data_IF_746337226753
#
_entry.id   IF_746337226753
#
_cell.length_a   1.000
_cell.length_b   1.000
_cell.length_c   1.000
_cell.angle_alpha   90.00
_cell.angle_beta   90.00
_cell.angle_gamma   90.00
#
_symmetry.space_group_name_H-M   'P 1'
#
loop_
_entity.id
_entity.type
_entity.pdbx_description
1 polymer ?
#
# COMPACT_ATOMS: atom_id res chain seq x y z
N UNK A 1 12.28 -54.95 -26.73
CA UNK A 1 11.40 -54.00 -25.94
C UNK A 1 11.67 -53.28 -24.85
N UNK A 2 13.03 -52.88 -24.61
CA UNK A 2 13.29 -52.43 -23.19
C UNK A 2 14.06 -50.47 -23.72
N UNK A 3 14.04 -50.49 -24.61
CA UNK A 3 14.78 -48.83 -24.70
C UNK A 3 13.74 -48.10 -24.32
N UNK A 4 12.64 -48.24 -24.13
CA UNK A 4 11.49 -47.06 -23.74
C UNK A 4 11.30 -46.93 -22.42
N UNK A 5 11.45 -47.83 -21.92
CA UNK A 5 11.70 -47.25 -20.20
C UNK A 5 12.30 -46.88 -19.52
N UNK A 6 13.83 -46.63 -19.94
CA UNK A 6 14.97 -45.86 -19.86
C UNK A 6 14.46 -43.99 -19.70
N UNK A 7 13.84 -44.07 -20.93
CA UNK A 7 13.62 -42.46 -21.17
C UNK A 7 12.61 -41.62 -20.19
N UNK A 8 11.46 -42.84 -19.80
CA UNK A 8 10.63 -41.87 -18.56
C UNK A 8 11.25 -41.87 -16.98
N UNK A 9 12.32 -42.28 -16.85
CA UNK A 9 13.00 -42.49 -15.63
C UNK A 9 13.66 -41.21 -15.45
N UNK A 10 14.49 -41.08 -16.54
CA UNK A 10 15.01 -39.81 -17.18
C UNK A 10 14.66 -38.33 -17.09
N UNK A 11 12.85 -38.86 -17.60
CA UNK A 11 12.09 -37.50 -17.25
C UNK A 11 11.44 -37.07 -16.10
N UNK A 12 11.25 -37.93 -15.05
CA UNK A 12 10.98 -38.00 -14.07
C UNK A 12 11.95 -37.39 -12.73
N UNK A 13 13.73 -37.42 -13.45
CA UNK A 13 14.77 -36.40 -12.32
C UNK A 13 14.94 -35.10 -13.18
N UNK A 14 13.84 -34.67 -14.43
CA UNK A 14 14.19 -33.27 -14.62
C UNK A 14 12.88 -32.78 -13.83
N UNK A 15 12.99 -32.50 -12.38
CA UNK A 15 12.54 -31.52 -12.02
C UNK A 15 12.77 -30.08 -12.04
N UNK A 16 11.88 -29.20 -12.93
CA UNK A 16 12.48 -28.21 -13.49
C UNK A 16 12.63 -27.58 -12.06
N UNK A 17 13.30 -26.99 -12.07
CA UNK A 17 13.98 -25.72 -10.92
C UNK A 17 13.49 -24.92 -10.35
N UNK A 18 12.80 -24.88 -9.93
CA UNK A 18 11.35 -24.23 -9.05
C UNK A 18 12.10 -22.90 -9.13
N UNK A 19 11.97 -21.80 -10.18
CA UNK A 19 12.73 -20.58 -9.68
C UNK A 19 12.48 -20.17 -8.29
N UNK A 20 13.62 -19.91 -7.72
CA UNK A 20 13.74 -19.24 -6.30
C UNK A 20 12.91 -17.65 -6.18
N UNK A 21 12.01 -18.02 -5.23
CA UNK A 21 10.80 -17.01 -5.27
C UNK A 21 11.99 -15.92 -5.74
N UNK A 22 11.91 -14.21 -6.01
CA UNK A 22 12.77 -13.20 -5.93
C UNK A 22 13.34 -12.96 -4.75
N UNK A 23 14.15 -12.93 -3.93
CA UNK A 23 14.46 -12.42 -2.71
C UNK A 23 14.29 -11.13 -2.64
N UNK A 24 13.28 -10.60 -1.97
CA UNK A 24 13.31 -8.79 -1.93
C UNK A 24 14.24 -8.49 -1.04
N UNK A 25 14.94 -7.61 -1.44
CA UNK A 25 16.19 -6.77 -1.22
C UNK A 25 15.76 -5.66 0.36
N UNK A 26 16.26 -5.61 1.14
CA UNK A 26 15.99 -4.35 1.70
C UNK A 26 16.92 -3.32 0.87
N UNK A 27 15.93 -1.95 1.19
CA UNK A 27 16.03 -1.00 0.50
C UNK A 27 16.37 0.47 1.25
N UNK A 28 17.40 0.89 1.97
CA UNK A 28 17.22 1.66 2.72
C UNK A 28 18.54 2.68 2.34
N UNK A 29 17.64 4.15 2.46
CA UNK A 29 18.78 5.65 2.01
C UNK A 29 19.92 5.37 2.96
N UNK A 30 20.81 6.33 2.81
CA UNK A 30 21.95 6.80 3.17
C UNK A 30 21.89 6.86 4.77
N UNK A 31 20.48 7.58 5.34
CA UNK A 31 20.58 8.12 6.64
C UNK A 31 19.48 6.99 7.25
N UNK A 32 19.65 5.46 6.65
CA UNK A 32 19.09 4.52 7.34
C UNK A 32 17.39 4.16 7.56
N UNK A 33 16.64 5.32 6.15
CA UNK A 33 15.36 5.02 6.17
C UNK A 33 14.50 4.78 4.77
N UNK A 34 13.86 3.72 4.51
CA UNK A 34 12.93 3.39 3.94
C UNK A 34 11.81 4.35 3.37
N UNK A 35 12.02 4.59 1.74
CA UNK A 35 11.13 5.26 1.35
C UNK A 35 10.10 4.69 0.71
N UNK A 36 9.12 4.92 0.64
CA UNK A 36 7.66 4.31 -0.40
C UNK A 36 6.96 5.61 -0.75
N UNK A 37 6.20 5.61 -2.10
CA UNK A 37 5.04 6.52 -2.35
C UNK A 37 4.28 5.78 -2.48
N UNK A 38 2.94 6.24 -1.82
CA UNK A 38 0.82 5.59 -1.91
C UNK A 38 0.43 6.96 -2.37
N UNK A 39 -0.88 6.02 -3.51
CA UNK A 39 -1.80 6.87 -4.22
C UNK A 39 -2.95 6.80 -3.61
N UNK A 40 -3.79 7.13 -3.61
CA UNK A 40 -6.11 7.07 -3.54
C UNK A 40 -6.35 8.26 -3.75
N UNK A 41 -7.44 8.20 -4.74
CA UNK A 41 -8.28 9.37 -4.85
C UNK A 41 -7.90 11.25 -5.02
N UNK A 42 -6.85 10.93 -6.37
CA UNK A 42 -5.91 11.81 -6.45
C UNK A 42 -4.94 12.51 -5.47
N UNK A 43 -5.08 11.55 -4.19
CA UNK A 43 -4.05 11.98 -3.12
C UNK A 43 -2.58 11.65 -3.40
N UNK A 44 -1.58 11.83 -3.17
CA UNK A 44 -0.02 11.60 -3.07
C UNK A 44 0.56 11.30 -1.86
N UNK A 45 1.34 10.30 -1.19
CA UNK A 45 2.07 10.15 -0.39
C UNK A 45 3.25 10.03 -0.25
N UNK A 46 3.75 10.69 -0.25
CA UNK A 46 5.65 10.49 -0.18
C UNK A 46 6.00 9.70 1.86
N UNK A 47 6.63 8.74 1.80
CA UNK A 47 6.70 8.32 3.37
C UNK A 47 8.38 7.57 3.30
N UNK A 48 8.55 8.23 4.73
CA UNK A 48 9.81 7.63 4.92
C UNK A 48 9.77 6.97 6.78
N UNK A 49 10.20 5.72 6.60
CA UNK A 49 9.95 5.30 7.93
C UNK A 49 11.37 4.81 8.06
N UNK A 50 11.37 4.91 9.44
CA UNK A 50 13.05 4.69 10.55
C UNK A 50 12.74 4.20 11.58
N UNK A 51 13.44 3.37 12.39
CA UNK A 51 13.39 3.02 13.73
C UNK A 51 13.18 3.85 14.30
N UNK A 52 12.22 3.59 15.57
CA UNK A 52 11.71 4.92 16.25
C UNK A 52 10.88 4.55 17.29
N UNK A 53 10.66 5.77 18.04
CA UNK A 53 9.34 6.07 18.85
C UNK A 53 7.83 5.45 18.49
N UNK A 54 7.86 5.37 17.43
CA UNK A 54 6.73 5.12 16.56
C UNK A 54 5.59 6.33 16.68
N UNK A 55 6.47 7.63 16.16
CA UNK A 55 5.79 9.42 16.41
C UNK A 55 5.54 9.28 14.47
N UNK A 56 4.43 9.82 14.45
CA UNK A 56 3.79 9.76 12.80
C UNK A 56 3.71 11.31 12.61
N UNK A 57 4.62 11.89 11.64
CA UNK A 57 4.29 13.34 11.32
C UNK A 57 4.24 13.79 9.68
N UNK A 58 3.03 14.60 9.81
CA UNK A 58 2.30 14.44 8.40
C UNK A 58 2.08 16.13 7.94
N UNK A 59 3.18 16.34 6.87
CA UNK A 59 3.27 17.86 6.33
C UNK A 59 3.43 18.60 7.63
N UNK A 60 5.50 18.49 8.11
CA UNK A 60 5.24 18.75 9.89
C UNK A 60 4.26 18.42 10.63
N UNK A 61 2.97 18.58 10.91
CA UNK A 61 2.56 18.75 11.28
C UNK A 61 2.16 16.92 12.01
N UNK A 62 1.95 16.90 13.66
CA UNK A 62 2.13 15.51 14.32
C UNK A 62 0.10 14.97 13.55
N UNK A 63 0.07 13.65 13.59
CA UNK A 63 -0.84 13.11 12.84
C UNK A 63 -2.36 13.36 13.86
N UNK A 64 -2.54 13.62 14.58
CA UNK A 64 -3.72 13.88 15.04
C UNK A 64 -4.05 15.02 15.10
N UNK A 65 -3.46 16.15 15.11
CA UNK A 65 -3.55 17.48 14.68
C UNK A 65 -4.06 17.44 12.69
N UNK A 66 -3.27 16.55 12.38
CA UNK A 66 -3.22 16.72 10.89
C UNK A 66 -4.73 16.03 10.02
N UNK A 67 -4.85 14.63 10.84
CA UNK A 67 -6.10 14.13 10.78
C UNK A 67 -7.07 13.96 12.14
N UNK A 68 -7.69 15.30 12.24
CA UNK A 68 -8.40 15.47 13.32
C UNK A 68 -9.48 13.66 13.87
N UNK A 69 -10.17 13.42 12.75
CA UNK A 69 -10.83 12.37 12.42
C UNK A 69 -10.33 10.95 12.84
N UNK A 70 -10.94 10.04 14.49
CA UNK A 70 -9.69 8.85 14.87
C UNK A 70 -9.94 8.20 13.99
N UNK A 71 -10.82 7.55 12.86
CA UNK A 71 -11.35 6.58 11.81
C UNK A 71 -10.21 6.60 11.04
N UNK A 72 -9.62 8.24 10.62
CA UNK A 72 -8.41 8.44 9.46
C UNK A 72 -7.12 7.80 10.47
N UNK A 73 -7.02 8.01 11.15
CA UNK A 73 -5.52 7.79 12.46
C UNK A 73 -5.80 6.29 12.72
N UNK A 74 -7.00 5.81 12.91
CA UNK A 74 -6.77 4.41 12.68
C UNK A 74 -6.34 3.48 11.34
N UNK A 75 -7.06 4.06 10.92
CA UNK A 75 -6.74 3.36 8.81
C UNK A 75 -4.95 3.81 8.75
N UNK A 76 -4.63 4.55 9.02
CA UNK A 76 -3.47 5.16 9.31
C UNK A 76 -2.12 4.34 9.64
N UNK A 77 -2.73 3.37 10.96
CA UNK A 77 -2.02 2.45 11.44
C UNK A 77 -2.31 1.01 11.46
N UNK A 78 -3.06 1.17 10.73
CA UNK A 78 -3.46 -0.91 10.16
C UNK A 78 -2.39 -1.39 10.07
N UNK A 79 -1.61 -1.12 8.68
CA UNK A 79 -0.40 -1.35 8.43
C UNK A 79 0.35 -2.25 9.41
N UNK A 80 0.66 -1.14 10.40
CA UNK A 80 2.18 -1.46 11.36
C UNK A 80 1.63 -2.19 12.40
N UNK A 81 0.28 -2.36 12.94
CA UNK A 81 -0.93 -3.21 13.93
C UNK A 81 -0.92 -4.51 13.41
N UNK A 82 -1.09 -4.77 11.99
CA UNK A 82 -0.82 -5.70 11.30
C UNK A 82 0.55 -7.02 11.01
N UNK A 83 1.20 -6.30 10.84
CA UNK A 83 2.67 -6.34 10.79
C UNK A 83 3.45 -6.23 12.14
N UNK A 84 2.61 -6.20 13.30
CA UNK A 84 2.93 -6.55 14.75
C UNK A 84 4.23 -5.42 14.92
N UNK A 85 4.18 -4.59 14.16
CA UNK A 85 5.18 -3.18 14.24
C UNK A 85 4.93 -1.64 14.80
N UNK A 86 3.69 -2.00 15.71
CA UNK A 86 2.91 -0.86 16.26
C UNK A 86 4.33 -0.36 17.56
N UNK A 87 4.32 1.01 17.23
CA UNK A 87 5.20 1.93 18.06
C UNK A 87 6.87 1.62 17.85
N UNK A 88 7.58 0.59 17.21
CA UNK A 88 8.69 0.46 16.91
C UNK A 88 9.39 1.48 15.51
N UNK A 89 8.49 2.42 14.94
CA UNK A 89 8.99 3.12 13.39
C UNK A 89 7.66 4.73 13.18
N UNK A 90 9.07 5.28 13.54
CA UNK A 90 8.69 6.83 13.64
C UNK A 90 8.66 6.95 11.43
N UNK A 91 7.56 7.87 11.30
CA UNK A 91 6.91 8.31 9.95
C UNK A 91 6.92 9.11 9.86
N UNK A 92 8.02 9.68 9.02
CA UNK A 92 7.80 10.99 8.50
C UNK A 92 6.97 10.96 7.26
N UNK A 93 6.02 12.12 6.47
CA UNK A 93 5.26 11.99 5.08
C UNK A 93 4.87 13.40 5.08
N UNK A 94 5.21 13.72 3.68
CA UNK A 94 4.88 14.54 2.83
C UNK A 94 3.49 13.92 1.64
N UNK A 95 2.18 15.01 1.97
CA UNK A 95 0.84 14.76 1.32
C UNK A 95 0.28 15.58 0.92
N UNK A 96 -0.14 15.20 -0.75
CA UNK A 96 -0.47 16.38 -1.49
C UNK A 96 -1.49 15.79 -2.21
N UNK A 97 -2.51 17.00 -2.68
CA UNK A 97 -3.67 16.63 -3.62
C UNK A 97 -5.15 15.90 -2.98
N UNK A 98 -5.83 15.40 -3.58
CA UNK A 98 -6.94 15.03 -2.96
C UNK A 98 -7.62 15.74 -1.63
N UNK A 99 -8.47 14.44 -1.19
CA UNK A 99 -8.86 15.21 0.07
C UNK A 99 -8.48 14.19 1.62
N UNK A 100 -8.42 14.80 3.09
CA UNK A 100 -8.40 14.13 3.84
C UNK A 100 -8.36 12.48 3.57
N UNK A 101 -9.49 11.82 3.65
CA UNK A 101 -9.90 10.29 3.18
C UNK A 101 -9.21 10.34 2.15
N UNK A 102 -8.80 10.44 0.87
CA UNK A 102 -7.78 9.82 0.07
C UNK A 102 -6.59 10.10 0.22
N UNK A 103 -6.03 11.11 1.14
CA UNK A 103 -4.45 11.04 1.94
C UNK A 103 -4.64 10.14 3.01
N UNK A 104 -5.26 9.63 3.83
CA UNK A 104 -5.16 8.90 4.63
C UNK A 104 -4.90 7.16 4.36
N UNK A 105 -5.26 7.10 3.08
CA UNK A 105 -5.50 6.01 2.28
C UNK A 105 -4.03 6.25 1.61
N UNK A 106 -3.39 6.70 0.81
CA UNK A 106 -2.52 7.22 0.19
C UNK A 106 -1.25 6.93 1.55
N UNK A 107 -1.11 7.53 2.80
CA UNK A 107 -0.27 7.04 3.45
C UNK A 107 -0.33 6.12 3.85
N UNK A 108 -1.60 5.30 4.26
CA UNK A 108 -1.42 3.83 4.83
C UNK A 108 -0.89 2.65 3.95
N UNK A 109 -0.83 3.45 2.03
CA UNK A 109 -0.15 2.30 1.06
C UNK A 109 1.04 2.84 1.16
N UNK A 110 1.57 4.61 1.36
CA UNK A 110 3.02 4.35 1.22
C UNK A 110 3.66 3.59 2.58
N UNK A 111 2.93 3.48 3.58
CA UNK A 111 3.65 3.15 4.92
C UNK A 111 3.55 1.43 4.67
N UNK A 112 2.66 0.70 4.59
CA UNK A 112 2.63 -0.33 3.56
C UNK A 112 3.87 -1.19 2.63
N UNK A 113 4.21 -0.11 1.99
CA UNK A 113 5.23 -0.08 0.73
C UNK A 113 6.58 -0.17 1.17
N UNK A 114 6.93 0.91 1.91
CA UNK A 114 8.06 1.21 2.94
C UNK A 114 8.17 0.17 3.90
N UNK A 115 7.43 -0.48 4.65
CA UNK A 115 7.78 -1.73 5.63
C UNK A 115 8.17 -2.71 4.64
N UNK A 116 8.08 -3.11 3.57
CA UNK A 116 8.22 -4.23 2.66
C UNK A 116 9.41 -3.76 2.22
N UNK A 117 10.27 -2.73 2.23
CA UNK A 117 11.41 -1.79 1.91
C UNK A 117 12.60 -2.24 3.05
N UNK A 118 11.76 -1.71 4.24
CA UNK A 118 12.92 -2.10 5.34
C UNK A 118 12.83 -3.51 5.73
N UNK A 119 11.83 -4.21 5.68
CA UNK A 119 11.70 -5.69 6.42
C UNK A 119 10.77 -6.73 5.27
N UNK A 120 11.60 -7.32 4.23
CA UNK A 120 11.28 -7.67 3.08
C UNK A 120 10.19 -9.12 3.38
N UNK A 121 9.96 -9.84 4.60
CA UNK A 121 9.52 -10.73 5.05
C UNK A 121 8.11 -10.20 5.48
N UNK A 122 8.10 -9.23 5.65
CA UNK A 122 6.74 -8.40 6.14
C UNK A 122 5.81 -8.47 5.14
N UNK A 123 6.02 -8.85 3.68
CA UNK A 123 5.55 -8.52 2.55
C UNK A 123 4.58 -9.81 2.42
N UNK A 124 4.28 -10.88 3.08
CA UNK A 124 3.63 -11.88 3.07
C UNK A 124 2.18 -11.30 3.71
N UNK A 125 2.43 -10.84 4.76
CA UNK A 125 1.02 -10.12 5.52
C UNK A 125 0.73 -9.31 5.32
N UNK A 126 1.60 -8.49 4.77
CA UNK A 126 1.03 -7.06 4.26
C UNK A 126 0.06 -7.11 2.77
N UNK A 127 0.61 -8.18 2.17
CA UNK A 127 -0.26 -8.74 0.87
C UNK A 127 -1.64 -9.27 0.84
N UNK A 128 -1.62 -10.20 2.09
CA UNK A 128 -2.86 -11.16 2.81
C UNK A 128 -3.69 -9.92 3.09
N UNK A 129 -3.36 -9.06 3.95
CA UNK A 129 -4.08 -7.76 4.54
C UNK A 129 -4.67 -6.78 3.51
N UNK A 130 -3.82 -6.58 2.16
CA UNK A 130 -4.59 -5.96 0.66
C UNK A 130 -3.79 -4.56 1.08
N UNK A 131 -2.96 -4.48 1.81
CA UNK A 131 -2.39 -2.97 2.07
C UNK A 131 -1.37 -2.62 0.92
N UNK A 132 -1.03 -3.51 0.32
CA UNK A 132 0.34 -3.07 -1.07
C UNK A 132 -0.79 -3.23 -2.03
N UNK A 133 -1.58 -3.11 -2.33
CA UNK A 133 -3.12 -2.93 -3.80
C UNK A 133 -3.61 -1.58 -3.28
N UNK A 134 -2.70 -0.88 -4.88
CA UNK A 134 -3.45 0.43 -4.59
C UNK A 134 -5.43 0.55 -5.22
N UNK A 135 -6.34 1.38 -4.11
CA UNK A 135 -7.32 1.34 -5.02
C UNK A 135 -7.52 2.18 -5.99
N UNK A 136 -7.80 1.50 -7.03
CA UNK A 136 -7.96 2.70 -8.18
C UNK A 136 -9.15 3.82 -8.23
N UNK A 137 -10.32 2.98 -7.30
CA UNK A 137 -11.62 3.93 -7.41
C UNK A 137 -11.00 5.57 -7.35
N UNK A 138 -11.92 6.05 -8.13
CA UNK A 138 -11.68 7.61 -8.61
C UNK A 138 -13.22 8.46 -8.50
N UNK A 139 -13.36 9.49 -8.33
CA UNK A 139 -15.14 10.09 -8.52
C UNK A 139 -15.15 9.90 -10.02
N UNK A 140 -16.41 9.59 -10.07
CA UNK A 140 -16.60 9.20 -11.72
C UNK A 140 -16.69 10.93 -11.85
N UNK A 141 -16.59 11.27 -13.47
CA UNK A 141 -16.65 12.59 -13.98
C UNK A 141 -18.47 13.10 -14.09
N UNK A 142 -18.60 13.94 -13.91
CA UNK A 142 -20.06 14.33 -13.88
C UNK A 142 -20.18 14.64 -15.67
N UNK A 143 -21.51 14.21 -15.91
CA UNK A 143 -22.22 13.74 -17.61
C UNK A 143 -22.60 14.67 -17.80
N UNK A 144 -22.68 15.05 -19.27
CA UNK A 144 -23.47 15.68 -19.79
C UNK A 144 -24.85 15.28 -19.92
N UNK A 145 -25.88 16.40 -19.49
CA UNK A 145 -27.36 16.02 -19.05
C UNK A 145 -27.81 15.34 -17.52
N UNK A 146 -27.12 15.36 -17.15
CA UNK A 146 -26.98 14.94 -15.69
C UNK A 146 -26.68 15.90 -14.63
N UNK A 147 -27.55 15.95 -13.48
CA UNK A 147 -27.21 16.89 -12.23
C UNK A 147 -25.79 16.54 -11.68
N UNK A 148 -25.36 15.25 -11.61
CA UNK A 148 -24.17 14.62 -11.54
C UNK A 148 -23.30 13.58 -12.23
N UNK A 149 -22.15 12.73 -12.04
CA UNK A 149 -22.19 11.42 -12.71
C UNK A 149 -23.47 10.54 -13.21
N UNK A 150 -24.27 10.14 -12.06
CA UNK A 150 -24.86 9.15 -12.67
C UNK A 150 -27.05 10.17 -11.86
N UNK A 151 -26.73 11.19 -11.09
CA UNK A 151 -28.07 11.50 -10.74
C UNK A 151 -28.76 12.52 -11.74
N UNK A 152 -29.87 12.28 -12.55
CA UNK A 152 -30.33 12.58 -13.48
C UNK A 152 -31.19 13.97 -12.61
N UNK A 153 -31.49 14.99 -13.18
CA UNK A 153 -32.70 16.13 -13.31
C UNK A 153 -33.87 15.36 -13.50
N UNK A 154 -34.55 15.94 -11.79
CA UNK A 154 -36.12 15.36 -11.85
C UNK A 154 -36.69 15.65 -13.14
N UNK A 155 -37.87 14.78 -13.94
CA UNK A 155 -38.69 15.22 -14.70
C UNK A 155 -40.09 15.92 -13.90
N UNK A 156 -40.62 16.80 -14.80
CA UNK A 156 -41.44 17.46 -14.85
C UNK A 156 -42.32 17.39 -15.66
N UNK A 157 -43.66 16.66 -15.34
CA UNK A 157 -44.58 16.62 -15.95
C UNK A 157 -45.72 18.20 -16.60
N UNK A 158 -44.98 18.97 -16.92
CA UNK A 158 -46.07 20.05 -17.28
C UNK A 158 -46.36 19.56 -19.14
#
# INVERSE_FOLDING_TARGET
MSDTMQSLDQLSQLKPATPEAPKYVKKVDKLGRAYATGKRKDAVARVWIKPGAGKIVVNTREVEIYFARPVLRMMIQQPLVAAARAGQYDVICTVTGGGLSGQAGAVRHAISKALTSFEPDLRSVLKRGGFLTRDSRVVERKKYGKAKARRSFQFSKR
#
